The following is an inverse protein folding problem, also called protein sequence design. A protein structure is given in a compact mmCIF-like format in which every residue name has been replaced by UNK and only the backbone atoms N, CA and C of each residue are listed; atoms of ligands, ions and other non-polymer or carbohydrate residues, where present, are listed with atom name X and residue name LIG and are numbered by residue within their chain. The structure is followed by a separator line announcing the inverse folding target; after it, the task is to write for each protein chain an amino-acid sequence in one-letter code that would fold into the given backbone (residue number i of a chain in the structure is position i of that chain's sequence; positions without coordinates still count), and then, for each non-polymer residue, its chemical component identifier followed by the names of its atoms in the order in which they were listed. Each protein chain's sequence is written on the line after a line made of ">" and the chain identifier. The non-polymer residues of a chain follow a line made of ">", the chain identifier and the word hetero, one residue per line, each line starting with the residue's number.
data_IF_714836430674
#
_entry.id   IF_714836430674
#
_cell.length_a   1.000
_cell.length_b   1.000
_cell.length_c   1.000
_cell.angle_alpha   90.00
_cell.angle_beta   90.00
_cell.angle_gamma   90.00
#
_symmetry.space_group_name_H-M   'P 1'
#
loop_
_entity.id
_entity.type
_entity.pdbx_description
1 polymer ?
#
# COMPACT_ATOMS: atom_id res chain seq x y z
N UNK A 1 -26.49 -8.29 9.15
CA UNK A 1 -25.70 -8.03 8.44
C UNK A 1 -24.96 -6.49 9.45
N UNK A 2 -23.66 -6.21 9.63
CA UNK A 2 -23.67 -4.99 10.44
C UNK A 2 -22.90 -4.36 9.04
N UNK A 3 -23.00 -3.49 8.86
CA UNK A 3 -22.90 -2.54 7.60
C UNK A 3 -21.72 -1.65 8.08
N UNK A 4 -21.22 -1.38 6.66
CA UNK A 4 -19.49 -0.66 7.42
C UNK A 4 -19.81 0.38 6.46
N UNK A 5 -20.07 1.63 7.21
CA UNK A 5 -19.30 2.62 6.47
C UNK A 5 -18.32 3.45 7.05
N UNK A 6 -17.64 3.88 5.82
CA UNK A 6 -16.67 4.21 5.82
C UNK A 6 -16.40 6.28 6.02
N UNK A 7 -17.01 7.10 7.03
CA UNK A 7 -17.09 8.17 7.69
C UNK A 7 -16.15 9.09 6.60
N UNK A 8 -16.55 10.76 6.26
CA UNK A 8 -16.01 11.36 5.45
C UNK A 8 -14.55 12.27 6.19
N UNK A 9 -13.73 12.97 5.63
CA UNK A 9 -12.21 13.16 6.34
C UNK A 9 -12.06 14.61 5.89
N UNK A 10 -12.21 15.85 6.24
CA UNK A 10 -11.70 17.20 5.72
C UNK A 10 -10.75 17.24 5.41
N UNK A 11 -10.14 17.66 3.67
CA UNK A 11 -9.45 17.89 3.69
C UNK A 11 -8.85 19.35 3.15
N UNK A 12 -7.95 20.55 3.14
CA UNK A 12 -7.32 21.63 3.27
C UNK A 12 -6.31 21.54 2.20
N UNK A 13 -6.35 22.57 0.89
CA UNK A 13 -5.28 22.70 -0.29
C UNK A 13 -4.98 23.89 -0.15
N UNK A 14 -3.38 24.29 -0.07
CA UNK A 14 -3.19 25.52 -0.69
C UNK A 14 -2.61 25.74 -2.00
N UNK A 15 -3.19 26.40 -2.94
CA UNK A 15 -2.56 26.13 -4.40
C UNK A 15 -1.55 27.39 -3.95
N UNK A 16 -0.20 26.91 -4.93
CA UNK A 16 0.93 27.44 -5.25
C UNK A 16 0.91 28.58 -6.31
N UNK A 17 0.06 28.55 -7.17
CA UNK A 17 0.21 29.10 -8.47
C UNK A 17 -1.24 28.91 -8.72
N UNK A 18 -1.15 30.10 -9.70
CA UNK A 18 -2.43 31.02 -10.48
C UNK A 18 -2.38 30.41 -11.82
N UNK A 19 -2.06 30.00 -12.29
CA UNK A 19 -1.65 29.22 -13.95
C UNK A 19 -2.85 28.69 -14.49
N UNK A 20 -3.32 28.51 -15.41
CA UNK A 20 -4.29 27.57 -15.68
C UNK A 20 -3.67 25.83 -15.49
N UNK A 21 -3.60 25.14 -14.59
CA UNK A 21 -3.12 24.00 -14.99
C UNK A 21 -3.96 23.26 -14.24
N UNK A 22 -3.28 21.55 -14.34
CA UNK A 22 -4.56 20.44 -13.23
C UNK A 22 -3.99 20.19 -12.14
N UNK A 23 -4.49 20.50 -11.18
CA UNK A 23 -4.12 20.09 -9.79
C UNK A 23 -4.49 18.81 -9.22
N UNK A 24 -3.56 17.96 -8.92
CA UNK A 24 -3.95 16.63 -8.29
C UNK A 24 -3.87 17.08 -6.69
N UNK A 25 -5.22 16.45 -6.16
CA UNK A 25 -5.77 16.81 -4.82
C UNK A 25 -5.07 15.56 -3.53
N UNK A 26 -4.79 14.36 -4.07
CA UNK A 26 -4.15 13.59 -3.86
C UNK A 26 -5.02 12.73 -2.56
N UNK A 27 -6.89 13.19 -2.98
CA UNK A 27 -7.58 12.57 -2.48
C UNK A 27 -8.54 12.05 -3.46
N UNK A 28 -9.53 10.55 -3.28
CA UNK A 28 -10.23 10.17 -3.79
C UNK A 28 -11.96 10.15 -2.92
N UNK A 29 -12.89 9.67 -3.75
CA UNK A 29 -14.25 9.69 -3.21
C UNK A 29 -14.68 10.50 -2.53
N UNK A 30 -13.96 11.96 -3.16
CA UNK A 30 -14.51 13.51 -2.72
C UNK A 30 -15.71 13.88 -3.01
N UNK A 31 -16.67 14.15 -1.62
CA UNK A 31 -18.30 14.89 -1.68
C UNK A 31 -17.84 16.14 -2.51
N UNK A 32 -18.18 16.08 -3.71
CA UNK A 32 -18.60 16.87 -4.89
C UNK A 32 -19.70 18.49 -4.35
N UNK A 33 -20.21 17.84 -3.61
CA UNK A 33 -21.20 19.14 -2.90
C UNK A 33 -20.13 20.09 -1.68
N UNK A 34 -19.26 19.29 -1.02
CA UNK A 34 -18.37 19.75 -0.34
C UNK A 34 -17.46 20.87 -0.77
N UNK A 35 -17.00 21.17 -1.82
CA UNK A 35 -16.34 22.02 -2.22
C UNK A 35 -16.25 23.29 -1.82
N UNK A 36 -14.97 23.95 -1.21
CA UNK A 36 -14.94 25.34 -0.66
C UNK A 36 -13.85 25.83 -2.15
N UNK A 37 -14.07 26.64 -2.80
CA UNK A 37 -12.82 27.00 -3.52
C UNK A 37 -12.83 28.66 -3.67
N UNK A 38 -11.68 29.53 -2.76
CA UNK A 38 -12.22 31.02 -2.42
C UNK A 38 -11.30 31.38 -4.10
N UNK A 39 -11.14 30.68 -5.36
CA UNK A 39 -10.81 31.65 -5.99
C UNK A 39 -11.68 32.74 -7.02
N UNK A 40 -10.73 33.58 -6.98
CA UNK A 40 -11.31 34.30 -8.34
C UNK A 40 -11.24 34.68 -9.95
N UNK A 41 -11.56 34.84 -10.94
CA UNK A 41 -11.32 35.36 -12.14
C UNK A 41 -11.69 36.98 -12.47
N UNK A 42 -11.17 37.18 -12.72
CA UNK A 42 -11.37 38.75 -13.25
C UNK A 42 -12.10 39.55 -11.61
N UNK A 43 -11.74 39.16 -10.87
CA UNK A 43 -12.23 39.84 -9.44
C UNK A 43 -13.38 39.66 -9.25
N UNK A 44 -14.42 38.19 -9.98
CA UNK A 44 -15.56 37.64 -9.75
C UNK A 44 -15.16 36.12 -8.93
N UNK A 45 -15.64 35.32 -8.24
CA UNK A 45 -15.96 34.20 -7.94
C UNK A 45 -16.06 33.14 -9.11
N UNK A 46 -14.75 32.48 -9.34
CA UNK A 46 -14.40 31.35 -10.16
C UNK A 46 -15.39 30.39 -10.26
N UNK A 47 -16.06 30.45 -11.42
CA UNK A 47 -17.21 29.27 -11.70
C UNK A 47 -16.81 28.10 -12.22
N UNK A 48 -17.42 27.12 -11.87
CA UNK A 48 -17.40 25.59 -11.83
C UNK A 48 -17.61 25.24 -13.76
N UNK A 49 -17.50 24.54 -14.49
CA UNK A 49 -17.53 24.29 -15.84
C UNK A 49 -17.21 25.78 -16.58
N UNK A 50 -16.45 26.79 -16.17
CA UNK A 50 -16.33 27.41 -17.01
C UNK A 50 -14.54 27.77 -16.46
N UNK A 51 -14.38 28.59 -15.60
CA UNK A 51 -13.18 28.75 -15.36
C UNK A 51 -12.21 27.56 -14.89
N UNK A 52 -12.73 26.62 -14.10
CA UNK A 52 -12.64 25.25 -13.88
C UNK A 52 -13.11 24.14 -13.48
N UNK A 53 -12.89 23.01 -14.22
CA UNK A 53 -13.81 21.78 -14.07
C UNK A 53 -12.79 20.87 -12.63
N UNK A 54 -14.35 20.75 -11.86
CA UNK A 54 -13.85 20.15 -10.89
C UNK A 54 -14.08 18.44 -10.68
N UNK A 55 -12.98 17.61 -10.96
CA UNK A 55 -13.32 16.04 -10.95
C UNK A 55 -13.45 15.17 -9.77
N UNK A 56 -14.57 15.30 -9.16
CA UNK A 56 -14.42 14.53 -7.30
C UNK A 56 -14.18 13.34 -7.10
N UNK A 57 -14.47 12.26 -9.06
CA UNK A 57 -14.07 11.44 -8.40
C UNK A 57 -12.55 11.03 -9.14
N UNK A 58 -12.01 11.57 -10.14
CA UNK A 58 -10.55 11.67 -10.34
C UNK A 58 -9.38 12.38 -9.04
N UNK A 59 -10.15 13.12 -8.20
CA UNK A 59 -9.27 13.61 -7.56
C UNK A 59 -8.49 14.56 -7.74
N UNK A 60 -9.10 15.19 -8.87
CA UNK A 60 -8.14 16.08 -9.74
C UNK A 60 -9.08 17.59 -9.73
N UNK A 61 -8.61 18.94 -10.18
CA UNK A 61 -9.48 20.26 -10.68
C UNK A 61 -8.32 20.71 -11.72
N UNK A 62 -8.93 20.98 -13.10
CA UNK A 62 -8.42 21.47 -13.71
C UNK A 62 -8.75 22.97 -13.98
N UNK A 63 -7.68 24.21 -13.83
CA UNK A 63 -8.47 25.20 -13.47
C UNK A 63 -7.67 25.51 -15.32
N UNK A 64 -8.23 26.32 -16.12
CA UNK A 64 -8.84 26.97 -17.23
C UNK A 64 -8.61 27.93 -17.38
N UNK A 65 -9.39 29.12 -16.73
CA UNK A 65 -8.63 30.25 -17.16
C UNK A 65 -7.93 30.76 -15.49
N UNK A 66 -6.78 31.13 -15.59
CA UNK A 66 -5.80 32.09 -14.92
C UNK A 66 -6.47 32.83 -13.83
N UNK A 67 -6.25 32.36 -12.75
CA UNK A 67 -6.72 32.93 -11.23
C UNK A 67 -6.09 34.21 -11.07
N UNK A 68 -7.11 35.19 -9.75
CA UNK A 68 -6.43 36.27 -9.94
C UNK A 68 -5.31 35.75 -8.70
N UNK A 69 -4.41 36.81 -8.71
CA UNK A 69 -3.11 36.85 -7.77
C UNK A 69 -3.73 37.21 -6.25
N UNK A 70 -3.61 35.72 -4.98
CA UNK A 70 -3.88 36.00 -3.70
C UNK A 70 -3.08 35.15 -3.02
N UNK A 71 -2.25 35.50 -1.91
CA UNK A 71 -1.77 35.08 -0.76
C UNK A 71 -2.62 33.72 -0.22
N UNK A 72 -3.69 33.61 -0.12
CA UNK A 72 -4.35 33.23 0.47
C UNK A 72 -5.40 31.87 -0.39
N UNK A 73 -4.86 31.51 -1.83
CA UNK A 73 -5.72 30.85 -2.86
C UNK A 73 -5.43 29.50 -2.12
N UNK A 74 -6.61 28.84 -1.63
CA UNK A 74 -7.08 27.12 -1.27
C UNK A 74 -8.57 26.94 -1.30
N UNK A 75 -7.93 25.51 -1.55
CA UNK A 75 -9.94 25.06 -1.30
C UNK A 75 -9.82 23.68 0.06
N UNK A 76 -11.24 23.31 -0.01
CA UNK A 76 -10.99 22.44 0.93
C UNK A 76 -12.47 21.70 0.74
N UNK A 77 -12.26 20.16 0.75
CA UNK A 77 -13.65 19.52 0.64
C UNK A 77 -13.78 18.12 1.31
N UNK A 78 -14.61 17.36 1.74
CA UNK A 78 -14.73 16.27 2.36
C UNK A 78 -14.82 15.22 1.48
N UNK A 79 -13.81 14.06 1.74
CA UNK A 79 -13.43 13.02 1.03
C UNK A 79 -13.64 11.53 2.06
N UNK A 80 -13.99 10.16 1.49
CA UNK A 80 -13.93 9.01 2.31
C UNK A 80 -12.59 8.81 2.13
N UNK A 81 -11.56 8.25 3.27
CA UNK A 81 -9.81 7.88 2.93
C UNK A 81 -9.96 6.65 2.32
N UNK A 82 -8.97 6.47 1.72
CA UNK A 82 -8.80 5.01 0.80
C UNK A 82 -9.07 5.73 -0.38
N UNK A 83 -8.87 4.69 -1.65
CA UNK A 83 -8.49 5.01 -2.69
C UNK A 83 -10.04 5.25 -4.14
N UNK A 84 -9.62 5.62 -5.12
CA UNK A 84 -10.78 5.94 -5.97
C UNK A 84 -12.12 4.61 -6.52
N UNK A 85 -12.86 4.30 -5.63
CA UNK A 85 -13.94 3.44 -5.81
C UNK A 85 -15.30 2.92 -5.26
N UNK A 86 -16.02 2.49 -5.93
CA UNK A 86 -17.38 2.12 -5.51
C UNK A 86 -17.30 0.92 -4.54
N UNK A 87 -18.18 0.66 -3.34
CA UNK A 87 -18.31 0.22 -2.53
C UNK A 87 -18.69 -1.89 -3.02
N UNK A 88 -17.27 -2.72 -3.13
CA UNK A 88 -17.44 -3.83 -3.96
C UNK A 88 -16.52 -3.79 -4.85
N UNK A 89 -15.65 -3.11 -5.13
CA UNK A 89 -14.41 -2.70 -6.32
C UNK A 89 -13.00 -3.51 -5.74
N UNK A 90 -13.01 -3.73 -4.31
CA UNK A 90 -11.59 -3.58 -3.88
C UNK A 90 -11.76 -5.05 -3.05
N UNK A 91 -10.21 -6.23 -3.94
CA UNK A 91 -10.21 -7.25 -3.18
C UNK A 91 -9.45 -7.02 -1.93
N UNK A 92 -9.82 -7.75 -0.57
CA UNK A 92 -8.84 -7.51 0.66
C UNK A 92 -8.17 -8.82 0.51
N UNK A 93 -6.91 -8.45 0.35
CA UNK A 93 -6.24 -9.78 0.37
C UNK A 93 -5.44 -10.64 2.04
N UNK A 94 -5.08 -10.35 2.49
CA UNK A 94 -4.89 -10.57 3.53
C UNK A 94 -5.91 -9.84 5.08
N UNK A 95 -5.40 -10.47 6.18
CA UNK A 95 -6.10 -10.73 7.53
C UNK A 95 -5.17 -10.84 8.60
N UNK A 96 -4.97 -10.13 9.81
CA UNK A 96 -4.08 -9.86 10.39
C UNK A 96 -4.50 -9.85 11.74
N UNK A 97 -3.78 -10.57 13.14
CA UNK A 97 -4.84 -10.39 14.36
C UNK A 97 -3.56 -9.80 15.01
N UNK A 98 -3.69 -8.83 15.70
CA UNK A 98 -2.87 -7.47 16.36
C UNK A 98 -3.02 -7.38 17.77
N UNK A 99 -3.00 -8.01 18.86
CA UNK A 99 -3.40 -8.25 20.40
C UNK A 99 -5.23 -8.30 20.21
N UNK A 100 -5.72 -6.48 20.67
CA UNK A 100 -7.31 -6.79 20.68
C UNK A 100 -8.01 -6.10 19.17
N UNK A 101 -7.14 -6.02 17.99
CA UNK A 101 -7.57 -5.68 16.61
C UNK A 101 -7.25 -6.56 15.49
N UNK A 102 -7.68 -6.03 14.69
CA UNK A 102 -7.66 -7.15 13.20
C UNK A 102 -6.87 -6.15 12.35
N UNK A 103 -6.19 -6.48 11.36
CA UNK A 103 -5.99 -5.75 10.19
C UNK A 103 -6.38 -6.38 9.01
N UNK A 104 -6.52 -5.50 8.20
CA UNK A 104 -7.07 -5.98 7.09
C UNK A 104 -6.74 -5.12 6.02
N UNK A 105 -5.29 -5.77 4.92
CA UNK A 105 -5.34 -4.81 3.73
C UNK A 105 -5.86 -5.80 2.72
N UNK A 106 -5.15 -4.74 1.99
CA UNK A 106 -6.16 -4.82 -0.04
C UNK A 106 -5.06 -4.24 -0.83
N UNK A 107 -5.87 -4.24 -2.08
CA UNK A 107 -5.70 -3.44 -3.47
C UNK A 107 -5.91 -2.24 -3.11
N UNK A 108 -4.86 -1.31 -3.55
CA UNK A 108 -4.91 0.05 -4.08
C UNK A 108 -4.57 0.84 -2.58
N UNK A 109 -4.01 0.11 -1.73
CA UNK A 109 -3.87 0.77 -0.42
C UNK A 109 -4.82 0.65 0.51
N UNK A 110 -5.75 0.20 0.51
CA UNK A 110 -6.79 0.16 1.38
C UNK A 110 -5.78 -0.60 2.63
N UNK A 111 -6.04 -0.19 3.74
CA UNK A 111 -6.11 -1.10 5.30
C UNK A 111 -6.71 -0.84 6.35
N UNK A 112 -7.26 -1.05 6.71
CA UNK A 112 -8.34 -1.11 7.72
C UNK A 112 -8.09 -1.97 9.43
N UNK A 113 -7.81 -0.84 10.38
CA UNK A 113 -8.07 -1.73 11.79
C UNK A 113 -9.31 -1.82 12.24
N UNK A 114 -9.61 -2.85 12.74
CA UNK A 114 -11.37 -3.03 12.99
C UNK A 114 -10.36 -3.44 14.42
N UNK A 115 -11.38 -2.79 15.53
CA UNK A 115 -11.23 -3.05 17.21
C UNK A 115 -12.10 -3.94 17.45
N UNK A 116 -11.99 -4.60 19.00
CA UNK A 116 -13.17 -5.66 19.31
C UNK A 116 -14.23 -5.02 19.46
N UNK A 117 -14.16 -3.69 19.65
CA UNK A 117 -15.68 -3.03 19.68
C UNK A 117 -16.07 -3.10 18.34
N UNK A 118 -15.71 -3.27 17.27
CA UNK A 118 -16.58 -3.55 16.19
C UNK A 118 -16.56 -2.34 15.26
N UNK A 119 -15.44 -1.30 15.88
CA UNK A 119 -15.60 0.01 14.82
C UNK A 119 -14.23 -0.66 14.00
N UNK A 120 -14.05 0.04 13.13
CA UNK A 120 -13.26 0.01 12.18
C UNK A 120 -12.36 2.23 12.07
N UNK A 121 -11.25 1.64 11.57
CA UNK A 121 -11.12 3.44 11.20
C UNK A 121 -9.52 2.51 9.74
N UNK A 122 -9.68 3.52 8.83
CA UNK A 122 -8.78 3.55 7.64
C UNK A 122 -7.18 3.73 8.19
N UNK A 123 -6.31 3.52 7.74
CA UNK A 123 -5.03 3.86 8.22
C UNK A 123 -4.27 4.23 7.08
N UNK A 124 -5.03 4.45 6.16
CA UNK A 124 -4.39 4.75 4.75
C UNK A 124 -3.11 5.61 4.46
N UNK A 125 -3.96 6.56 5.15
CA UNK A 125 -2.68 7.80 4.85
C UNK A 125 -1.25 7.80 5.59
N UNK A 126 -1.18 6.78 6.95
CA UNK A 126 -0.13 6.35 8.20
C UNK A 126 0.53 5.34 7.11
N UNK A 127 0.01 4.37 6.39
CA UNK A 127 1.12 3.77 5.51
C UNK A 127 1.20 4.05 4.14
N UNK A 128 0.74 4.91 3.55
CA UNK A 128 1.20 5.93 2.20
C UNK A 128 2.58 6.19 2.26
N UNK A 129 3.39 6.10 1.29
CA UNK A 129 5.06 6.06 1.90
C UNK A 129 5.52 6.97 0.38
N UNK A 130 4.25 7.33 -0.74
CA UNK A 130 4.80 8.38 -1.66
C UNK A 130 3.26 8.70 -2.32
N UNK A 131 3.00 10.15 -3.24
CA UNK A 131 1.75 10.36 -3.90
C UNK A 131 1.91 9.22 -4.94
N UNK A 132 2.88 8.57 -5.62
CA UNK A 132 2.59 8.45 -7.36
C UNK A 132 2.69 6.73 -6.95
N UNK A 133 2.70 5.74 -6.18
CA UNK A 133 2.35 4.38 -6.22
C UNK A 133 1.56 4.38 -5.35
N UNK A 134 0.35 4.06 -5.76
CA UNK A 134 -0.71 3.03 -4.53
C UNK A 134 -0.24 1.52 -4.46
N UNK A 135 0.27 1.11 -3.32
CA UNK A 135 -0.21 -0.11 -3.01
C UNK A 135 -0.98 -1.20 -3.00
N UNK A 136 -0.77 -2.17 -4.08
CA UNK A 136 -1.70 -3.32 -4.03
C UNK A 136 -1.29 -4.35 -2.47
N UNK A 137 -1.67 -4.26 -1.69
CA UNK A 137 -1.45 -5.10 -0.71
C UNK A 137 -1.67 -6.44 -1.23
N UNK A 138 -0.58 -7.69 -0.60
CA UNK A 138 -0.54 -8.87 -0.63
C UNK A 138 -0.92 -9.60 0.18
N UNK A 139 0.02 -9.56 0.96
CA UNK A 139 0.31 -10.19 2.64
C UNK A 139 0.74 -9.77 3.50
N UNK A 140 0.46 -9.93 4.77
CA UNK A 140 0.19 -9.14 6.12
C UNK A 140 1.23 -10.39 7.19
N UNK A 141 2.38 -9.76 8.25
CA UNK A 141 2.57 -10.74 9.05
C UNK A 141 2.93 -10.38 10.39
N UNK A 142 2.33 -10.73 11.20
CA UNK A 142 2.70 -10.11 12.73
C UNK A 142 3.18 -11.06 13.72
N UNK A 143 4.47 -10.35 14.46
CA UNK A 143 5.22 -11.09 15.33
C UNK A 143 5.92 -9.90 16.53
N UNK A 144 4.60 -10.51 17.57
CA UNK A 144 4.62 -9.62 18.91
C UNK A 144 3.86 -8.51 18.49
N UNK A 145 4.67 -7.13 18.32
CA UNK A 145 4.12 -5.95 18.05
C UNK A 145 4.66 -5.44 16.91
N UNK A 146 5.24 -6.16 16.00
CA UNK A 146 5.73 -6.02 14.82
C UNK A 146 4.46 -6.34 13.27
N UNK A 147 4.83 -5.64 12.36
CA UNK A 147 3.64 -5.96 11.95
C UNK A 147 4.48 -5.76 10.25
N UNK A 148 4.83 -6.39 8.94
CA UNK A 148 4.92 -6.26 7.81
C UNK A 148 3.88 -6.31 6.78
N UNK A 149 3.88 -5.23 5.62
CA UNK A 149 2.74 -5.82 5.13
C UNK A 149 3.84 -5.55 3.46
N UNK A 150 3.23 -5.94 2.77
CA UNK A 150 3.83 -6.79 1.50
C UNK A 150 2.99 -6.37 0.06
N UNK A 151 3.32 -6.24 -0.71
CA UNK A 151 2.08 -6.07 -2.47
C UNK A 151 3.08 -5.98 -3.73
N UNK A 152 2.52 -6.11 -4.43
CA UNK A 152 2.89 -5.52 -5.98
C UNK A 152 3.50 -4.39 -6.32
N UNK A 153 4.42 -3.86 -7.45
CA UNK A 153 5.46 -3.32 -7.11
C UNK A 153 6.69 -3.10 -6.27
N UNK A 154 6.96 -4.12 -5.23
CA UNK A 154 8.17 -4.29 -4.69
C UNK A 154 7.96 -3.57 -3.10
N UNK A 155 6.66 -3.25 -3.09
CA UNK A 155 6.02 -2.37 -1.73
C UNK A 155 6.49 -2.84 -0.58
N UNK A 156 7.26 -2.58 0.47
CA UNK A 156 7.11 -2.96 1.32
C UNK A 156 7.25 -1.99 2.71
N UNK A 157 6.78 -2.31 4.10
CA UNK A 157 6.49 -1.74 5.39
C UNK A 157 6.32 -1.95 6.31
N UNK A 158 6.77 -2.04 7.64
CA UNK A 158 7.03 -2.27 8.38
C UNK A 158 6.47 -1.02 9.77
N UNK A 159 5.45 -2.37 10.87
CA UNK A 159 5.79 -1.63 12.00
C UNK A 159 6.05 -1.99 12.81
N UNK A 160 7.03 -1.47 13.66
CA UNK A 160 7.19 -1.79 15.37
C UNK A 160 6.80 -1.79 16.55
N UNK A 161 5.38 -0.68 16.58
CA UNK A 161 4.66 -0.31 17.54
C UNK A 161 2.84 -0.53 17.24
N UNK A 162 2.86 -1.50 16.89
CA UNK A 162 0.96 -2.00 16.40
C UNK A 162 0.59 -1.10 15.53
N UNK A 163 1.14 -0.85 14.42
CA UNK A 163 0.38 -0.21 13.25
C UNK A 163 0.52 0.84 13.75
N UNK A 164 0.88 1.69 14.59
CA UNK A 164 1.00 3.58 14.97
C UNK A 164 1.70 4.40 14.21
N UNK A 165 2.84 3.78 13.62
CA UNK A 165 4.13 4.41 13.10
C UNK A 165 4.08 2.81 12.25
N UNK A 166 4.64 3.68 10.99
CA UNK A 166 5.15 2.60 9.83
C UNK A 166 6.27 3.29 8.84
N UNK A 167 7.07 1.91 8.28
CA UNK A 167 8.50 2.77 7.88
C UNK A 167 8.79 1.88 6.19
N UNK A 168 8.92 2.70 5.68
CA UNK A 168 9.11 2.30 3.84
C UNK A 168 10.47 1.52 4.26
N UNK A 169 10.54 0.21 3.84
CA UNK A 169 11.51 -0.92 3.64
C UNK A 169 12.00 -0.81 1.74
N UNK A 170 13.11 0.18 1.92
CA UNK A 170 13.69 -0.27 0.08
C UNK A 170 14.58 -1.58 -0.14
N UNK A 171 13.85 -2.23 -0.92
CA UNK A 171 14.36 -3.64 -1.68
C UNK A 171 15.29 -3.25 -3.03
N UNK A 172 15.22 -2.04 -3.35
CA UNK A 172 15.83 -2.00 -4.93
C UNK A 172 15.08 -2.57 -5.48
N UNK A 173 14.10 -3.07 -6.03
CA UNK A 173 13.74 -3.46 -6.36
C UNK A 173 11.88 -3.62 -6.73
N UNK A 174 11.35 -3.92 -8.11
CA UNK A 174 10.22 -3.52 -8.60
C UNK A 174 8.66 -4.52 -8.88
N UNK A 175 9.60 -6.08 -8.94
CA UNK A 175 8.74 -7.01 -8.43
C UNK A 175 7.95 -7.68 -7.41
N UNK A 176 6.80 -7.24 -7.64
CA UNK A 176 4.94 -7.89 -6.73
C UNK A 176 5.83 -8.78 -6.13
N UNK A 177 5.53 -8.24 -4.68
CA UNK A 177 5.64 -9.95 -3.45
C UNK A 177 4.31 -9.75 -2.59
N UNK A 178 4.41 -11.50 -2.60
CA UNK A 178 3.57 -12.63 -3.11
C UNK A 178 3.36 -12.42 -1.47
N UNK A 179 4.35 -12.99 -0.60
CA UNK A 179 4.12 -12.99 0.96
C UNK A 179 5.62 -12.97 1.42
N UNK A 180 5.45 -12.76 2.81
CA UNK A 180 6.68 -11.86 4.17
C UNK A 180 6.56 -13.35 5.20
N UNK A 181 7.81 -13.09 5.75
CA UNK A 181 7.69 -13.83 6.98
C UNK A 181 8.79 -13.27 7.70
N UNK A 182 8.70 -12.76 8.87
CA UNK A 182 9.49 -12.61 10.02
C UNK A 182 10.75 -13.26 10.27
N UNK A 183 11.57 -13.00 10.37
CA UNK A 183 12.77 -13.76 10.78
C UNK A 183 13.34 -13.56 12.38
N UNK A 184 13.74 -14.65 13.04
CA UNK A 184 14.47 -14.38 14.02
C UNK A 184 13.53 -12.76 15.07
N UNK A 185 12.31 -13.21 15.02
CA UNK A 185 11.41 -11.16 15.12
C UNK A 185 11.60 -10.08 14.80
N UNK A 186 12.33 -10.21 13.83
CA UNK A 186 12.97 -8.90 13.82
C UNK A 186 13.34 -8.10 12.21
N UNK A 187 14.12 -9.55 11.50
CA UNK A 187 14.49 -9.89 10.59
C UNK A 187 13.59 -10.18 9.47
N UNK A 188 13.22 -9.90 7.80
CA UNK A 188 12.65 -10.01 7.06
C UNK A 188 12.60 -11.16 6.12
N UNK A 189 11.90 -12.31 5.83
CA UNK A 189 11.55 -12.83 4.13
C UNK A 189 10.72 -12.30 3.80
N UNK A 190 11.13 -12.25 2.23
CA UNK A 190 10.12 -11.79 1.57
C UNK A 190 9.84 -12.88 0.11
N UNK A 191 9.08 -12.72 -0.19
CA UNK A 191 9.01 -14.34 -1.73
C UNK A 191 7.80 -13.55 -2.69
N UNK A 192 8.25 -13.73 -4.21
CA UNK A 192 7.34 -12.72 -5.07
C UNK A 192 7.10 -13.21 -6.82
N UNK A 193 7.37 -12.27 -7.38
CA UNK A 193 7.15 -12.88 -8.51
C UNK A 193 8.38 -13.08 -9.39
N UNK A 194 8.41 -13.76 -10.79
CA UNK A 194 9.60 -13.37 -11.51
C UNK A 194 11.07 -14.41 -10.88
N UNK A 195 10.84 -14.95 -9.99
CA UNK A 195 11.67 -15.86 -9.08
C UNK A 195 12.26 -14.88 -7.83
N UNK A 196 11.47 -13.98 -7.02
CA UNK A 196 12.32 -13.03 -6.37
C UNK A 196 11.96 -13.57 -5.00
N UNK A 197 13.14 -14.06 -4.77
CA UNK A 197 13.41 -14.37 -3.01
C UNK A 197 14.29 -13.44 -2.37
N UNK A 198 14.08 -12.63 -0.99
CA UNK A 198 15.15 -11.94 0.06
C UNK A 198 15.24 -11.58 0.99
N UNK A 199 16.16 -11.24 1.47
CA UNK A 199 16.35 -11.26 3.13
C UNK A 199 16.38 -9.70 3.44
N UNK A 200 15.76 -8.89 4.33
CA UNK A 200 16.19 -7.79 5.41
C UNK A 200 16.57 -8.48 6.29
N UNK A 201 18.21 -7.95 6.20
CA UNK A 201 19.21 -7.91 7.77
C UNK A 201 19.21 -6.56 8.03
N UNK A 202 18.53 -5.76 9.18
CA UNK A 202 19.17 -4.79 9.78
C UNK A 202 18.69 -3.36 8.71
N UNK A 203 17.58 -3.87 7.53
CA UNK A 203 17.28 -2.67 6.73
C UNK A 203 17.91 -3.00 5.43
N UNK A 204 18.77 -3.84 5.28
CA UNK A 204 19.53 -4.23 4.14
C UNK A 204 19.06 -5.39 3.70
N UNK A 205 18.77 -4.72 2.38
CA UNK A 205 18.10 -6.38 1.33
C UNK A 205 19.13 -7.14 0.93
N UNK A 206 18.98 -8.21 0.95
CA UNK A 206 19.72 -9.14 -0.21
C UNK A 206 19.00 -9.91 -0.81
N UNK A 207 18.69 -9.72 -2.08
CA UNK A 207 18.11 -10.49 -3.04
C UNK A 207 18.94 -11.74 -3.78
N UNK A 208 18.40 -12.79 -3.71
CA UNK A 208 18.62 -14.43 -4.11
C UNK A 208 19.16 -14.00 -5.25
N UNK A 209 20.04 -14.83 -5.58
CA UNK A 209 20.98 -14.86 -7.08
C UNK A 209 19.99 -16.79 -7.75
N UNK A 210 19.02 -15.38 -8.45
CA UNK A 210 17.30 -16.32 -9.55
C UNK A 210 18.18 -17.37 -10.09
N UNK A 211 19.12 -16.32 -10.89
CA UNK A 211 20.37 -17.32 -12.03
C UNK A 211 21.01 -19.00 -11.66
N UNK A 212 21.69 -18.60 -10.49
CA UNK A 212 22.00 -19.14 -10.12
C UNK A 212 21.35 -20.45 -9.35
N UNK A 213 19.96 -20.03 -8.48
CA UNK A 213 19.06 -20.68 -8.56
C UNK A 213 18.42 -21.35 -8.93
N UNK A 214 18.07 -20.99 -10.41
CA UNK A 214 17.58 -21.43 -11.62
C UNK A 214 15.60 -21.51 -11.09
N UNK A 215 15.56 -20.00 -10.70
CA UNK A 215 14.18 -19.36 -10.62
C UNK A 215 13.62 -18.65 -11.20
N UNK A 216 12.95 -19.01 -12.05
CA UNK A 216 12.06 -18.90 -13.30
C UNK A 216 10.81 -18.29 -13.46
N UNK A 217 9.88 -18.83 -12.15
CA UNK A 217 8.64 -18.93 -11.41
C UNK A 217 8.66 -18.30 -10.27
N UNK A 218 6.89 -17.44 -10.39
CA UNK A 218 6.72 -16.52 -9.12
C UNK A 218 7.09 -17.36 -7.93
N UNK A 219 6.86 -16.85 -6.62
CA UNK A 219 7.42 -17.66 -5.41
C UNK A 219 6.23 -17.23 -4.33
N UNK A 220 5.69 -17.71 -3.83
CA UNK A 220 4.15 -17.41 -3.09
C UNK A 220 3.81 -17.87 -1.60
N UNK A 221 4.75 -18.62 -0.87
CA UNK A 221 4.55 -19.32 0.19
C UNK A 221 5.97 -19.24 1.07
N UNK A 222 5.85 -18.70 1.99
CA UNK A 222 7.12 -18.89 3.18
C UNK A 222 6.85 -19.36 4.39
N UNK A 223 7.49 -20.65 4.66
CA UNK A 223 7.28 -21.66 6.14
C UNK A 223 8.36 -21.21 6.62
N UNK A 224 8.40 -21.24 7.96
CA UNK A 224 9.19 -21.41 9.20
C UNK A 224 9.42 -22.64 9.13
N UNK A 225 10.50 -23.52 9.53
CA UNK A 225 10.45 -25.00 9.51
C UNK A 225 10.91 -25.03 10.90
N UNK A 226 11.25 -23.45 11.95
CA UNK A 226 11.89 -24.00 13.17
C UNK A 226 13.18 -23.17 13.22
N UNK A 227 14.11 -22.87 14.15
CA UNK A 227 15.32 -22.45 13.85
C UNK A 227 15.44 -21.46 12.93
N UNK A 228 16.69 -21.78 11.82
CA UNK A 228 16.65 -20.30 10.90
C UNK A 228 16.68 -21.03 9.40
N UNK A 229 15.89 -22.28 9.71
CA UNK A 229 15.33 -23.09 8.17
C UNK A 229 14.02 -22.47 8.05
N UNK A 230 14.25 -22.27 6.74
CA UNK A 230 12.83 -21.97 5.88
C UNK A 230 12.19 -22.55 4.31
N UNK A 231 11.39 -22.74 4.20
CA UNK A 231 10.90 -23.19 2.49
C UNK A 231 10.09 -21.93 2.25
N UNK A 232 10.33 -21.99 0.76
CA UNK A 232 9.99 -21.03 -0.37
C UNK A 232 9.57 -22.15 -1.32
N UNK A 233 7.85 -22.20 -1.47
CA UNK A 233 7.49 -22.75 -2.29
C UNK A 233 6.45 -21.37 -3.70
N UNK A 234 6.27 -22.12 -5.07
CA UNK A 234 5.72 -21.37 -5.87
C UNK A 234 5.77 -21.56 -6.94
N UNK A 235 5.52 -21.15 -7.95
CA UNK A 235 4.85 -21.63 -9.53
C UNK A 235 5.88 -23.03 -10.28
N UNK A 236 5.24 -23.71 -10.78
CA UNK A 236 6.04 -24.77 -11.55
C UNK A 236 6.95 -25.63 -10.52
N UNK A 237 6.44 -25.97 -9.81
CA UNK A 237 7.13 -27.06 -8.43
C UNK A 237 7.82 -26.31 -7.78
N UNK A 238 8.69 -25.01 -7.89
CA UNK A 238 9.34 -24.57 -7.36
C UNK A 238 9.32 -24.60 -5.61
N UNK A 239 10.68 -25.09 -4.99
CA UNK A 239 10.73 -25.07 -4.15
C UNK A 239 12.26 -24.75 -3.34
N UNK A 240 12.62 -24.10 -2.90
CA UNK A 240 13.74 -23.49 -2.62
C UNK A 240 13.84 -23.33 -0.92
N UNK A 241 14.59 -24.00 -0.16
CA UNK A 241 15.20 -23.46 0.90
C UNK A 241 16.18 -22.51 1.39
N UNK A 242 15.91 -22.07 2.70
CA UNK A 242 17.07 -21.19 3.08
C UNK A 242 17.59 -21.85 4.55
N UNK A 243 18.94 -21.86 5.12
CA UNK A 243 19.42 -22.65 6.28
C UNK A 243 20.58 -21.99 6.45
N UNK A 244 21.09 -21.53 7.30
CA UNK A 244 22.73 -21.22 7.13
C UNK A 244 23.33 -20.28 6.94
N UNK A 245 22.54 -19.13 6.62
CA UNK A 245 22.48 -18.05 5.37
C UNK A 245 22.75 -18.61 3.94
N UNK A 246 22.09 -19.90 3.71
CA UNK A 246 22.50 -20.35 2.11
C UNK A 246 20.98 -20.82 1.83
N UNK A 247 20.90 -20.38 0.25
CA UNK A 247 19.67 -20.68 -0.57
C UNK A 247 20.12 -22.35 -1.44
N UNK A 248 19.13 -22.82 -1.19
CA UNK A 248 19.33 -24.33 -1.90
C UNK A 248 17.97 -24.66 -2.80
N UNK A 249 17.82 -24.66 -4.09
CA UNK A 249 16.87 -24.99 -4.72
C UNK A 249 16.44 -26.70 -4.33
N UNK A 250 15.31 -27.01 -4.23
CA UNK A 250 14.62 -27.93 -3.70
C UNK A 250 13.96 -28.52 -5.34
N UNK A 251 15.16 -30.05 -5.30
CA UNK A 251 14.30 -30.49 -6.85
C UNK A 251 13.36 -31.49 -6.68
N UNK A 252 11.98 -31.85 -6.71
CA UNK A 252 11.37 -32.81 -6.91
C UNK A 252 10.94 -33.52 -8.06
N UNK A 253 11.39 -35.22 -7.78
CA UNK A 253 11.65 -35.67 -9.06
C UNK A 253 10.88 -36.94 -8.40
N UNK A 254 10.66 -37.57 -9.90
CA UNK A 254 9.50 -38.79 -9.61
C UNK A 254 10.38 -39.46 -8.60
N UNK A 255 9.76 -40.82 -8.13
CA UNK A 255 10.07 -41.68 -7.74
C UNK A 255 10.66 -42.65 -8.03
N UNK A 256 11.65 -43.43 -8.80
CA UNK A 256 11.55 -44.67 -9.94
C UNK A 256 11.55 -45.86 -8.99
N UNK A 257 10.35 -46.32 -9.80
CA UNK A 257 9.97 -47.52 -8.76
C UNK A 257 11.02 -49.03 -9.40
#
# INVERSE_FOLDING_TARGET
>A
WELVNIEYVQKKISLKSNEATTWYLGAFNIDLDSLVFNATVAKKKAVDDVDYYFNADGGNIEIVNALDESSDLSMSFNYRPGPQYQAGDVSLNTVSFIDDTILIAGEFGTVIVLGKDGKWTSIYEDVRLDDSSMPYWMESTVVGQSIALVGAGGVVTVSHDRGKTWLKQDMKGDNGLFDVAFMNNKDLMVAGSVGTVAINHANTWTIANRTGLDLIAWLKTIVSMGGDKYIVAGGRGTLVSYQNKTWNKITIREAVK
#
